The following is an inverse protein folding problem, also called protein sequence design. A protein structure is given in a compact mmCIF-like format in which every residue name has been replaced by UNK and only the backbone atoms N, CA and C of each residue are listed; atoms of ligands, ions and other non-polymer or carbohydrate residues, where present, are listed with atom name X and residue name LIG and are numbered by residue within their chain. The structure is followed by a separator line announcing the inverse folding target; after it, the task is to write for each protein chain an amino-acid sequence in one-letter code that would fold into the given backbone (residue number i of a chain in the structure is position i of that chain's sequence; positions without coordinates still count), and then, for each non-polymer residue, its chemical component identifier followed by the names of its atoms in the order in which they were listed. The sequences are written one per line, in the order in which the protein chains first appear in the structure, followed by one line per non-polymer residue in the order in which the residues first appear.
data_IF_726724221110
#
_entry.id   IF_726724221110
#
_cell.length_a   1.000
_cell.length_b   1.000
_cell.length_c   1.000
_cell.angle_alpha   90.00
_cell.angle_beta   90.00
_cell.angle_gamma   90.00
#
_symmetry.space_group_name_H-M   'P 1'
#
loop_
_entity.id
_entity.type
_entity.pdbx_description
1 polymer ?
#
# COMPACT_ATOMS: atom_id res chain seq x y z
N UNK A 1 -14.03 -22.48 -19.69
CA UNK A 1 -13.55 -23.64 -18.77
C UNK A 1 -12.79 -23.07 -18.02
N UNK A 2 -13.04 -21.86 -17.11
CA UNK A 2 -12.26 -21.20 -16.68
C UNK A 2 -12.26 -20.84 -14.87
N UNK A 3 -11.39 -21.47 -14.42
CA UNK A 3 -12.15 -21.01 -12.43
C UNK A 3 -10.39 -20.15 -12.82
N UNK A 4 -11.11 -18.66 -12.47
CA UNK A 4 -9.91 -17.66 -11.64
C UNK A 4 -9.69 -18.52 -10.71
N UNK A 5 -8.20 -18.32 -10.50
CA UNK A 5 -7.34 -18.82 -9.25
C UNK A 5 -7.12 -17.19 -8.47
N UNK A 6 -8.44 -16.41 -8.58
CA UNK A 6 -8.37 -15.69 -7.45
C UNK A 6 -8.07 -15.63 -6.20
N UNK A 7 -7.04 -15.06 -5.45
CA UNK A 7 -7.10 -14.78 -4.13
C UNK A 7 -6.91 -12.99 -3.92
N UNK A 8 -7.93 -13.03 -2.86
CA UNK A 8 -8.80 -11.61 -2.70
C UNK A 8 -8.16 -11.80 -0.77
N UNK A 9 -8.62 -10.02 -0.50
CA UNK A 9 -8.94 -9.72 1.00
C UNK A 9 -9.73 -8.20 1.00
N UNK A 10 -10.72 -8.25 2.12
CA UNK A 10 -10.90 -6.83 2.35
C UNK A 10 -10.55 -6.40 3.44
N UNK A 11 -9.57 -6.83 3.78
CA UNK A 11 -8.99 -6.60 5.43
C UNK A 11 -7.29 -6.73 5.02
N UNK A 12 -6.58 -6.11 5.86
CA UNK A 12 -5.11 -6.07 6.19
C UNK A 12 -4.51 -4.73 6.71
N UNK A 13 -3.22 -4.80 7.29
CA UNK A 13 -2.48 -3.29 7.91
C UNK A 13 -1.82 -2.82 6.31
N UNK A 14 -1.69 -1.39 6.53
CA UNK A 14 -1.34 -0.48 6.01
C UNK A 14 -0.90 0.13 6.94
N UNK A 15 0.56 0.55 7.34
CA UNK A 15 0.43 1.79 8.03
C UNK A 15 1.71 2.57 7.09
N UNK A 16 2.04 3.46 8.00
CA UNK A 16 3.25 4.48 7.29
C UNK A 16 3.91 5.10 8.80
N UNK A 17 4.95 5.09 8.90
CA UNK A 17 6.10 5.84 9.61
C UNK A 17 6.99 6.82 8.92
N UNK A 18 6.89 8.29 9.48
CA UNK A 18 7.70 9.47 9.65
C UNK A 18 8.38 9.83 10.56
N UNK A 19 10.06 10.07 11.04
CA UNK A 19 10.44 10.72 12.03
C UNK A 19 11.42 11.82 11.79
N UNK A 20 11.02 12.76 12.40
CA UNK A 20 11.72 14.29 12.56
C UNK A 20 12.08 13.84 13.66
N UNK A 21 13.34 15.30 13.78
CA UNK A 21 13.75 15.78 15.07
C UNK A 21 12.51 16.42 16.01
N UNK A 22 11.50 16.34 15.45
CA UNK A 22 10.44 17.37 16.59
C UNK A 22 9.27 16.33 16.34
N UNK A 23 8.87 15.41 15.53
CA UNK A 23 7.41 14.95 15.47
C UNK A 23 7.43 13.27 14.89
N UNK A 24 7.15 12.45 15.42
CA UNK A 24 6.62 11.24 15.03
C UNK A 24 5.64 10.95 14.36
N UNK A 25 5.30 10.93 13.27
CA UNK A 25 3.92 10.41 12.28
C UNK A 25 4.10 9.17 12.06
N UNK A 26 2.52 8.51 12.86
CA UNK A 26 2.68 7.20 12.43
C UNK A 26 0.56 7.24 12.45
N UNK A 27 0.62 6.23 11.25
CA UNK A 27 -1.02 6.08 10.89
C UNK A 27 -1.37 4.39 10.32
N UNK A 28 -2.30 3.90 10.85
CA UNK A 28 -2.47 2.75 10.67
C UNK A 28 -3.99 2.54 9.72
N UNK A 29 -4.17 1.59 8.67
CA UNK A 29 -5.35 1.28 7.87
C UNK A 29 -5.70 0.15 8.31
N UNK A 30 -6.33 -0.64 8.53
CA UNK A 30 -6.91 -2.31 8.28
C UNK A 30 -7.58 -2.22 7.34
N UNK A 31 -8.27 -1.58 6.72
CA UNK A 31 -9.05 -1.13 5.63
C UNK A 31 -8.80 -1.33 4.26
N UNK A 32 -8.30 -2.47 3.15
CA UNK A 32 -7.80 -2.29 2.02
C UNK A 32 -8.18 -3.50 1.56
N UNK A 33 -8.82 -3.34 0.20
CA UNK A 33 -8.86 -4.40 -0.79
C UNK A 33 -7.50 -4.73 -1.42
N UNK A 34 -7.39 -6.15 -1.72
CA UNK A 34 -6.36 -6.75 -2.53
C UNK A 34 -6.73 -8.30 -3.44
N UNK A 35 -6.49 -7.99 -4.50
CA UNK A 35 -6.87 -8.97 -5.28
C UNK A 35 -5.46 -9.50 -6.27
N UNK A 36 -5.12 -10.66 -5.92
CA UNK A 36 -4.40 -11.23 -6.62
C UNK A 36 -4.52 -12.62 -7.51
N UNK A 37 -4.52 -12.42 -9.08
CA UNK A 37 -4.39 -13.56 -9.78
C UNK A 37 -3.37 -14.48 -9.76
N UNK A 38 -3.48 -15.76 -9.25
CA UNK A 38 -1.97 -16.88 -9.18
C UNK A 38 -1.92 -17.48 -10.97
N UNK A 39 -2.83 -17.45 -11.40
CA UNK A 39 -2.38 -17.90 -12.72
C UNK A 39 -1.33 -16.49 -13.63
N UNK A 40 -1.68 -15.40 -13.19
CA UNK A 40 -0.66 -14.98 -14.09
C UNK A 40 0.15 -13.47 -13.16
N UNK A 41 -0.37 -13.68 -12.39
CA UNK A 41 0.78 -12.98 -10.77
C UNK A 41 -0.26 -11.38 -10.72
N UNK A 42 -0.98 -10.86 -11.86
CA UNK A 42 -1.54 -9.90 -11.70
C UNK A 42 -2.04 -9.51 -10.42
N UNK A 43 -1.59 -8.41 -9.97
CA UNK A 43 -2.60 -7.69 -8.71
C UNK A 43 -2.61 -6.39 -8.46
N UNK A 44 -4.00 -6.36 -7.34
CA UNK A 44 -4.66 -4.78 -7.39
C UNK A 44 -4.70 -4.44 -6.09
N UNK A 45 -4.65 -3.39 -5.36
CA UNK A 45 -4.42 -2.99 -4.06
C UNK A 45 -5.56 -1.52 -4.12
N UNK A 46 -6.54 -1.47 -3.09
CA UNK A 46 -7.35 -0.44 -3.03
C UNK A 46 -7.39 -0.08 -1.90
N UNK A 47 -7.15 1.24 -1.07
CA UNK A 47 -6.97 1.84 0.40
C UNK A 47 -7.70 2.80 0.09
N UNK A 48 -8.95 3.00 1.09
CA UNK A 48 -9.66 4.37 1.52
C UNK A 48 -8.59 5.25 2.28
N UNK A 49 -8.40 6.40 1.99
CA UNK A 49 -7.79 7.09 3.08
C UNK A 49 -8.31 7.78 4.13
N UNK A 50 -9.21 7.75 4.07
CA UNK A 50 -10.22 7.75 5.31
C UNK A 50 -9.94 6.76 6.20
N UNK A 51 -9.24 5.89 6.24
CA UNK A 51 -9.83 4.31 6.99
C UNK A 51 -7.73 4.68 7.63
N UNK A 52 -6.95 5.71 7.13
CA UNK A 52 -6.07 6.08 8.41
C UNK A 52 -6.28 6.40 9.36
N UNK A 53 -6.01 5.90 10.66
CA UNK A 53 -6.32 6.03 11.80
C UNK A 53 -5.06 6.80 12.69
N UNK A 54 -5.04 8.36 12.98
CA UNK A 54 -3.69 8.52 13.66
C UNK A 54 -3.64 8.70 15.25
N UNK A 55 -3.19 8.69 16.19
CA UNK A 55 -2.68 8.98 17.69
C UNK A 55 -3.72 10.03 17.70
N UNK A 56 -3.22 11.43 17.14
CA UNK A 56 -4.07 12.43 17.67
C UNK A 56 -5.19 12.57 16.08
N UNK A 57 -6.24 13.56 16.50
CA UNK A 57 -7.50 13.82 15.57
C UNK A 57 -6.98 15.34 14.83
N UNK A 58 -6.20 16.14 15.16
CA UNK A 58 -5.76 17.16 14.41
C UNK A 58 -4.75 16.97 13.10
N UNK A 59 -3.94 15.83 13.23
CA UNK A 59 -3.21 14.95 12.72
C UNK A 59 -3.60 14.25 11.49
N UNK A 60 -5.08 13.89 12.06
CA UNK A 60 -5.60 13.23 10.93
C UNK A 60 -6.65 13.90 9.95
N UNK A 61 -7.42 15.16 11.01
CA UNK A 61 -7.93 16.22 10.42
C UNK A 61 -6.74 16.49 9.00
N UNK A 62 -5.87 17.41 9.25
CA UNK A 62 -4.96 17.62 8.48
C UNK A 62 -4.21 16.82 7.15
N UNK A 63 -4.04 15.51 7.73
CA UNK A 63 -4.38 14.29 6.53
C UNK A 63 -5.21 14.33 5.43
N UNK A 64 -6.23 14.51 6.17
CA UNK A 64 -7.21 13.98 5.04
C UNK A 64 -7.83 15.71 4.31
N UNK A 65 -7.42 16.60 4.65
CA UNK A 65 -8.44 17.75 4.53
C UNK A 65 -7.02 18.71 3.52
N UNK A 66 -5.85 18.97 4.14
CA UNK A 66 -4.74 19.83 3.65
C UNK A 66 -3.87 19.13 2.77
N UNK A 67 -3.77 17.80 3.27
CA UNK A 67 -2.74 16.53 2.31
C UNK A 67 -2.81 15.73 1.66
N UNK A 68 -3.76 14.91 1.54
CA UNK A 68 -4.08 13.74 0.87
C UNK A 68 -6.19 14.38 0.43
N UNK A 69 -6.75 15.26 0.71
CA UNK A 69 -7.79 15.81 0.05
C UNK A 69 -9.23 14.63 -0.39
N UNK A 70 -9.14 14.09 0.86
CA UNK A 70 -9.77 12.55 0.88
C UNK A 70 -11.27 12.70 0.58
N UNK A 71 -11.80 13.94 0.51
CA UNK A 71 -13.15 13.87 -0.18
C UNK A 71 -13.22 13.87 -2.06
N UNK A 72 -12.01 14.56 -2.29
CA UNK A 72 -11.26 14.51 -3.87
C UNK A 72 -10.73 13.15 -4.08
N UNK A 73 -10.01 12.58 -3.26
CA UNK A 73 -9.34 11.67 -3.47
C UNK A 73 -9.56 10.66 -2.57
N UNK A 74 -10.74 9.76 -2.52
CA UNK A 74 -11.03 8.78 -1.56
C UNK A 74 -10.01 7.62 -1.32
N UNK A 75 -9.40 7.25 -2.17
CA UNK A 75 -8.45 6.37 -2.81
C UNK A 75 -7.20 6.39 -2.60
N UNK A 76 -6.10 5.36 -2.36
CA UNK A 76 -4.61 5.02 -3.02
C UNK A 76 -5.30 4.05 -3.66
N UNK A 77 -4.54 3.61 -4.84
CA UNK A 77 -4.40 2.46 -5.27
C UNK A 77 -3.33 1.84 -6.41
N UNK A 78 -2.82 0.62 -6.28
CA UNK A 78 -2.04 0.35 -7.01
C UNK A 78 -1.87 -1.50 -7.70
N UNK A 79 -1.93 -1.16 -9.45
CA UNK A 79 -2.29 -1.97 -10.32
C UNK A 79 -0.94 -2.32 -11.01
N UNK A 80 -0.81 -3.49 -10.57
CA UNK A 80 0.47 -4.18 -11.61
C UNK A 80 0.68 -5.73 -11.44
N UNK A 81 1.74 -6.68 -11.32
CA UNK A 81 2.00 -7.76 -11.34
C UNK A 81 3.31 -8.10 -10.67
N UNK A 82 3.78 -9.60 -10.31
CA UNK A 82 4.52 -10.12 -9.35
C UNK A 82 5.41 -9.91 -10.77
N UNK A 83 6.77 -9.66 -10.48
CA UNK A 83 7.65 -10.06 -11.81
C UNK A 83 8.04 -11.31 -11.89
N UNK A 84 8.13 -12.04 -12.96
CA UNK A 84 8.60 -13.32 -13.11
C UNK A 84 7.36 -14.54 -12.97
N UNK A 85 6.37 -14.05 -12.44
CA UNK A 85 5.23 -15.05 -11.83
C UNK A 85 5.52 -16.10 -12.02
N UNK A 86 5.54 -16.39 -13.39
CA UNK A 86 5.77 -18.37 -13.95
C UNK A 86 6.57 -19.06 -13.38
N UNK A 87 7.61 -18.61 -13.07
CA UNK A 87 8.80 -19.41 -12.64
C UNK A 87 9.04 -19.05 -10.87
N UNK A 88 7.78 -18.41 -9.92
CA UNK A 88 7.91 -18.99 -8.60
C UNK A 88 6.54 -20.02 -8.27
N UNK A 89 6.78 -20.58 -7.24
CA UNK A 89 6.12 -22.03 -6.95
C UNK A 89 5.87 -20.92 -5.33
N UNK A 90 4.80 -21.27 -5.25
CA UNK A 90 4.32 -20.58 -3.90
C UNK A 90 4.53 -21.52 -3.06
N UNK A 91 4.97 -21.33 -1.29
CA UNK A 91 4.86 -22.32 -0.92
C UNK A 91 4.98 -22.03 0.83
N UNK A 92 5.42 -22.54 1.69
CA UNK A 92 5.30 -22.01 3.00
C UNK A 92 6.26 -21.47 3.71
N UNK A 93 7.54 -21.34 2.65
CA UNK A 93 8.39 -20.53 2.56
C UNK A 93 8.23 -19.05 2.11
N UNK A 94 9.15 -18.12 3.23
CA UNK A 94 8.90 -17.04 2.79
C UNK A 94 9.87 -16.52 1.72
N UNK A 95 9.23 -16.24 0.24
CA UNK A 95 9.94 -15.71 -1.33
C UNK A 95 10.10 -14.28 -1.27
N UNK A 96 10.69 -13.65 -1.62
CA UNK A 96 11.20 -12.54 -2.02
C UNK A 96 10.58 -12.51 -3.65
N UNK A 97 9.85 -10.95 -3.57
CA UNK A 97 9.10 -11.24 -4.70
C UNK A 97 9.39 -9.68 -5.57
N UNK A 98 10.02 -8.90 -6.57
CA UNK A 98 9.49 -7.65 -7.59
C UNK A 98 8.23 -7.40 -7.67
N UNK A 99 7.77 -6.30 -7.96
CA UNK A 99 6.18 -5.94 -8.00
C UNK A 99 6.38 -4.60 -8.99
N UNK A 100 5.92 -4.89 -10.05
CA UNK A 100 5.78 -3.76 -11.10
C UNK A 100 4.06 -3.19 -11.58
N UNK A 101 4.30 -1.81 -11.39
CA UNK A 101 3.00 -1.43 -11.82
C UNK A 101 3.34 -0.31 -11.54
N UNK A 102 1.70 0.24 -11.78
CA UNK A 102 1.02 2.15 -11.40
C UNK A 102 0.51 2.20 -9.78
N UNK A 103 1.09 3.22 -9.30
CA UNK A 103 0.65 3.43 -8.06
C UNK A 103 0.30 4.92 -8.05
N UNK A 104 -1.38 4.81 -7.98
CA UNK A 104 -2.06 5.94 -7.95
C UNK A 104 -1.95 6.95 -5.92
N UNK A 105 -1.91 7.80 -5.88
CA UNK A 105 -2.23 9.03 -4.72
C UNK A 105 -2.28 10.27 -5.02
N UNK A 106 -3.37 10.87 -4.50
CA UNK A 106 -3.78 12.03 -4.58
C UNK A 106 -4.11 12.56 -6.03
N UNK A 107 -4.37 11.50 -6.62
CA UNK A 107 -4.71 11.52 -8.05
C UNK A 107 -3.89 11.61 -9.31
N UNK A 108 -2.43 11.19 -8.97
CA UNK A 108 -0.97 11.18 -9.71
C UNK A 108 -1.24 9.80 -9.84
N UNK A 109 -0.52 9.61 -11.27
CA UNK A 109 -0.37 8.33 -10.81
C UNK A 109 1.18 7.85 -11.25
N UNK A 110 1.71 7.03 -10.82
CA UNK A 110 3.44 7.01 -11.02
C UNK A 110 3.71 5.70 -11.48
N UNK A 111 4.50 5.09 -12.36
CA UNK A 111 4.85 3.33 -12.69
C UNK A 111 5.90 3.39 -11.07
N UNK A 112 5.94 2.25 -10.28
CA UNK A 112 6.81 2.19 -9.40
C UNK A 112 7.69 0.20 -9.84
N UNK A 113 8.52 0.63 -9.14
CA UNK A 113 8.85 -1.10 -8.72
C UNK A 113 9.47 -1.61 -7.39
N UNK A 114 9.14 -2.04 -6.63
CA UNK A 114 8.98 -2.46 -5.27
C UNK A 114 9.45 -4.04 -5.07
N UNK A 115 9.90 -3.70 -3.93
CA UNK A 115 10.35 -5.22 -3.01
C UNK A 115 9.25 -5.81 -2.34
N UNK A 116 8.16 -6.70 -2.36
CA UNK A 116 7.97 -7.88 -1.25
C UNK A 116 8.44 -9.00 -0.88
N UNK A 117 7.73 -9.96 -0.30
CA UNK A 117 7.38 -10.95 0.60
C UNK A 117 6.16 -11.93 -0.23
N UNK A 118 6.45 -13.24 -0.32
CA UNK A 118 4.67 -13.75 -0.30
C UNK A 118 5.20 -15.10 -0.04
N UNK A 119 4.14 -15.72 0.30
CA UNK A 119 4.50 -17.48 1.09
C UNK A 119 2.65 -17.93 0.69
N UNK A 120 2.31 -19.05 0.84
CA UNK A 120 1.13 -20.13 0.72
C UNK A 120 0.88 -21.01 2.13
N UNK A 121 0.65 -20.66 3.06
CA UNK A 121 0.20 -21.48 3.90
C UNK A 121 -1.42 -21.69 4.25
N UNK A 122 -1.46 -23.02 4.44
CA UNK A 122 -3.33 -23.31 4.69
C UNK A 122 -3.91 -22.46 3.72
N UNK A 123 -3.35 -22.71 2.30
CA UNK A 123 -4.22 -22.41 1.16
C UNK A 123 -4.58 -20.48 1.33
N UNK A 124 -3.69 -20.01 2.00
CA UNK A 124 -3.87 -18.58 2.02
C UNK A 124 -2.42 -18.14 1.37
N UNK A 125 -2.48 -16.87 0.49
CA UNK A 125 -1.47 -16.34 0.45
C UNK A 125 -1.24 -15.00 1.71
N UNK A 126 0.35 -15.33 1.92
CA UNK A 126 0.31 -14.64 2.65
C UNK A 126 1.09 -13.13 2.08
N UNK A 127 1.33 -11.89 2.13
CA UNK A 127 2.26 -11.40 1.12
C UNK A 127 2.34 -9.88 2.26
N UNK A 128 3.87 -9.57 1.90
CA UNK A 128 4.29 -8.19 3.05
C UNK A 128 5.16 -7.30 1.98
N UNK A 129 5.17 -6.29 1.98
CA UNK A 129 5.64 -5.16 1.27
C UNK A 129 5.68 -3.85 1.90
N UNK A 130 6.87 -2.86 1.14
CA UNK A 130 7.51 -1.90 1.77
C UNK A 130 7.39 -0.93 0.65
N UNK A 131 6.79 0.27 0.56
CA UNK A 131 6.63 0.75 -0.44
C UNK A 131 7.44 2.35 0.11
N UNK A 132 8.18 3.19 -0.93
CA UNK A 132 8.73 4.54 -0.41
C UNK A 132 8.40 5.13 -1.12
N UNK A 133 8.14 6.41 -0.41
CA UNK A 133 6.72 6.82 -1.07
C UNK A 133 7.21 8.51 -1.04
N UNK A 134 7.98 9.54 -2.27
CA UNK A 134 8.29 10.53 -2.50
C UNK A 134 6.62 11.17 -2.49
N UNK A 135 6.28 12.10 -1.24
CA UNK A 135 5.44 12.78 -1.16
C UNK A 135 5.20 13.71 -2.16
N UNK A 136 6.40 14.63 -2.68
CA UNK A 136 6.09 15.67 -3.55
C UNK A 136 6.13 15.07 -5.40
N UNK A 137 6.73 13.90 -5.45
CA UNK A 137 5.79 12.91 -6.74
C UNK A 137 4.32 12.82 -6.69
N UNK A 138 3.45 12.87 -5.66
CA UNK A 138 2.12 12.72 -5.88
C UNK A 138 1.62 14.13 -5.90
N UNK A 139 2.42 15.17 -6.16
CA UNK A 139 2.20 16.82 -5.62
C UNK A 139 0.96 16.71 -4.31
N UNK A 140 1.57 16.53 -3.12
CA UNK A 140 0.93 16.38 -1.70
C UNK A 140 1.84 17.19 -1.41
N UNK A 141 1.64 18.69 -1.44
CA UNK A 141 1.84 20.15 -1.16
C UNK A 141 2.56 20.10 0.67
N UNK A 142 3.55 19.90 1.12
CA UNK A 142 3.59 20.58 2.44
C UNK A 142 4.02 21.19 2.97
N UNK A 143 3.10 22.45 3.26
CA UNK A 143 3.72 23.77 3.78
C UNK A 143 4.68 24.31 4.18
N UNK A 144 5.77 25.73 4.24
CA UNK A 144 6.97 25.74 4.65
C UNK A 144 7.05 25.77 6.11
N UNK A 145 6.03 26.25 7.12
CA UNK A 145 6.05 26.50 8.53
C UNK A 145 6.19 24.80 8.98
N UNK A 146 5.58 24.02 8.00
CA UNK A 146 6.34 22.46 9.20
C UNK A 146 6.41 21.79 8.04
N UNK A 147 7.28 22.02 7.22
CA UNK A 147 8.43 21.35 6.62
C UNK A 147 9.40 20.29 6.89
N UNK A 148 10.06 20.93 8.39
CA UNK A 148 11.05 20.18 9.06
C UNK A 148 10.34 19.16 10.20
N UNK A 149 9.08 19.09 9.84
CA UNK A 149 8.03 18.08 10.64
C UNK A 149 7.57 16.86 10.05
N UNK A 150 7.61 17.01 8.65
CA UNK A 150 7.33 16.01 7.78
C UNK A 150 8.51 15.54 7.08
N UNK A 151 8.42 13.88 6.96
CA UNK A 151 9.42 13.21 5.95
C UNK A 151 9.00 13.91 4.46
N UNK A 152 10.19 13.95 3.62
CA UNK A 152 9.78 14.10 2.45
C UNK A 152 9.51 12.56 1.72
N UNK A 153 10.11 11.67 2.13
CA UNK A 153 9.97 9.59 1.95
C UNK A 153 9.21 9.50 3.01
N UNK A 154 8.27 8.48 2.89
CA UNK A 154 7.09 8.03 3.76
C UNK A 154 7.44 6.49 3.28
N UNK A 155 7.77 5.57 4.84
CA UNK A 155 8.01 4.23 4.49
C UNK A 155 6.11 3.82 4.47
N UNK A 156 5.95 2.88 3.50
CA UNK A 156 4.76 2.64 3.54
C UNK A 156 4.16 0.77 3.87
N UNK A 157 4.15 0.40 4.67
CA UNK A 157 4.48 -1.22 4.87
C UNK A 157 3.14 -1.61 4.74
N UNK A 158 2.95 -2.91 4.16
CA UNK A 158 1.53 -3.60 3.96
C UNK A 158 2.08 -4.79 4.39
N UNK A 159 0.86 -5.05 4.86
CA UNK A 159 0.76 -6.54 6.17
C UNK A 159 -0.69 -7.58 4.88
N UNK A 160 -1.02 -8.37 4.31
CA UNK A 160 -1.81 -9.04 3.80
C UNK A 160 -1.88 -10.59 3.78
N UNK A 161 -2.92 -10.86 4.75
CA UNK A 161 -3.58 -12.67 4.34
C UNK A 161 -4.71 -12.76 3.09
N UNK A 162 -4.71 -13.40 2.15
CA UNK A 162 -5.22 -13.38 1.04
C UNK A 162 -6.02 -14.85 1.08
N UNK A 163 -7.43 -14.74 1.05
CA UNK A 163 -8.06 -16.22 1.21
C UNK A 163 -8.74 -16.67 -0.73
N UNK A 164 -8.66 -18.02 -1.34
CA UNK A 164 -9.25 -18.37 -2.49
C UNK A 164 -10.52 -17.33 -2.56
N UNK A 165 -11.27 -16.61 -3.62
CA UNK A 165 -12.73 -16.26 -3.89
C UNK A 165 -13.58 -17.16 -3.86
#
# INVERSE_FOLDING_TARGET
MFGEDIYFTRSGTISFFSSTPIEDIKAINEQTTCVLDLETGDLSFRIPIRGFIFKNGLMQEHFNENYLESDTYPNASFTGSIEGWKDITLTEKLQPVSLKGTMTIHGVSKDIAESGNILMKENRVIGAATFKITVADYKIEIPKIVRDNIAKVVDVTVDLILKKK
#
